data_IF_694522895783
#
_entry.id   IF_694522895783
#
_cell.length_a   1.000
_cell.length_b   1.000
_cell.length_c   1.000
_cell.angle_alpha   90.00
_cell.angle_beta   90.00
_cell.angle_gamma   90.00
#
_symmetry.space_group_name_H-M   'P 1'
#
loop_
_entity.id
_entity.type
_entity.pdbx_description
1 polymer ?
#
# COMPACT_ATOMS: atom_id res chain seq x y z
N UNK A 1 5.34 14.65 6.99
CA UNK A 1 4.93 15.52 5.95
C UNK A 1 3.96 16.25 5.89
N UNK A 2 2.78 16.17 7.52
CA UNK A 2 2.28 17.45 7.37
C UNK A 2 2.80 18.93 8.09
N UNK A 3 4.16 18.58 8.54
CA UNK A 3 4.72 19.90 9.21
C UNK A 3 4.77 21.11 8.16
N UNK A 4 5.42 20.33 6.75
CA UNK A 4 6.18 20.99 5.35
C UNK A 4 5.12 21.78 4.49
N UNK A 5 3.75 21.32 5.16
CA UNK A 5 2.61 21.43 3.84
C UNK A 5 2.21 23.03 3.97
N UNK A 6 1.79 24.27 3.31
CA UNK A 6 1.15 24.90 3.72
C UNK A 6 -0.63 24.79 3.80
N UNK A 7 -1.09 25.74 4.74
CA UNK A 7 -2.46 25.52 5.04
C UNK A 7 -3.33 25.43 3.95
N UNK A 8 -4.01 24.19 3.96
CA UNK A 8 -4.92 23.88 2.76
C UNK A 8 -4.13 23.34 1.59
N UNK A 9 -2.86 22.66 1.66
CA UNK A 9 -1.86 22.40 0.97
C UNK A 9 -2.17 20.87 1.36
N UNK A 10 -2.21 19.87 -0.11
CA UNK A 10 -2.59 18.32 0.05
C UNK A 10 -1.16 17.39 -0.27
N UNK A 11 -1.83 16.28 0.47
CA UNK A 11 -0.79 15.32 0.31
C UNK A 11 -0.90 14.16 -0.34
N UNK A 12 -0.74 13.91 -1.67
CA UNK A 12 -0.86 12.68 -2.22
C UNK A 12 0.12 11.12 -2.53
N UNK A 13 -0.07 9.79 -1.66
CA UNK A 13 0.46 9.00 -1.47
C UNK A 13 0.02 7.78 -2.54
N UNK A 14 0.64 7.49 -3.26
CA UNK A 14 0.24 5.97 -4.30
C UNK A 14 1.05 5.16 -3.42
N UNK A 15 0.55 4.14 -3.19
CA UNK A 15 1.27 3.30 -2.49
C UNK A 15 0.70 1.51 -3.50
N UNK A 16 1.59 0.47 -2.84
CA UNK A 16 1.20 -1.16 -3.11
C UNK A 16 0.14 -1.13 -1.75
N UNK A 17 -0.77 -2.15 -1.84
CA UNK A 17 -1.68 -2.57 -0.93
C UNK A 17 -2.06 -3.88 -0.93
N UNK A 18 -2.71 -4.68 0.04
CA UNK A 18 -3.17 -5.86 0.05
C UNK A 18 -4.48 -5.55 -0.37
N UNK A 19 -4.86 -6.35 -1.61
CA UNK A 19 -6.45 -6.75 -1.69
C UNK A 19 -7.59 -7.22 -0.68
N UNK A 20 -8.60 -6.64 -0.25
CA UNK A 20 -9.53 -6.84 1.30
C UNK A 20 -10.25 -7.82 1.08
N UNK A 21 -11.05 -7.69 -0.55
CA UNK A 21 -12.61 -8.30 -0.53
C UNK A 21 -12.35 -9.70 -1.71
N UNK A 22 -12.99 -10.79 -1.47
CA UNK A 22 -13.20 -12.12 -2.58
C UNK A 22 -13.20 -11.53 -3.94
N UNK A 23 -13.03 -11.94 -4.87
CA UNK A 23 -12.23 -12.75 -4.80
C UNK A 23 -10.65 -12.24 -5.26
N UNK A 24 -10.32 -11.18 -5.13
CA UNK A 24 -9.17 -10.60 -5.79
C UNK A 24 -7.78 -10.74 -4.82
N UNK A 25 -8.42 -10.85 -2.99
CA UNK A 25 -7.57 -10.98 -1.83
C UNK A 25 -6.90 -12.54 -1.97
N UNK A 26 -7.89 -13.56 -2.43
CA UNK A 26 -7.54 -14.89 -3.21
C UNK A 26 -6.58 -15.00 -3.78
N UNK A 27 -6.48 -14.57 -4.95
CA UNK A 27 -6.05 -14.25 -6.14
C UNK A 27 -4.49 -13.83 -5.92
N UNK A 28 -4.61 -12.56 -5.82
CA UNK A 28 -3.34 -11.82 -5.26
C UNK A 28 -2.41 -12.48 -4.11
N UNK A 29 -3.06 -13.46 -3.23
CA UNK A 29 -2.17 -14.13 -2.14
C UNK A 29 -1.51 -15.11 -2.94
N UNK A 30 -2.11 -15.84 -3.73
CA UNK A 30 -1.56 -17.30 -4.28
C UNK A 30 -0.91 -16.62 -5.22
N UNK A 31 -0.33 -15.59 -5.75
CA UNK A 31 0.32 -15.01 -7.00
C UNK A 31 1.72 -14.64 -6.11
N UNK A 32 1.43 -13.88 -5.05
CA UNK A 32 2.35 -13.06 -4.22
C UNK A 32 3.25 -14.27 -3.56
N UNK A 33 2.56 -15.35 -2.76
CA UNK A 33 2.80 -15.90 -1.83
C UNK A 33 3.63 -17.35 -2.84
N UNK A 34 3.08 -17.48 -4.22
CA UNK A 34 3.60 -18.75 -5.26
C UNK A 34 4.11 -18.30 -6.24
N UNK A 35 3.50 -17.43 -7.35
CA UNK A 35 4.21 -17.13 -8.43
C UNK A 35 5.24 -16.32 -8.24
N UNK A 36 5.48 -15.06 -7.10
CA UNK A 36 6.37 -14.13 -7.35
C UNK A 36 7.17 -14.97 -6.97
N UNK A 37 7.33 -15.77 -5.60
CA UNK A 37 8.96 -16.40 -5.31
C UNK A 37 9.44 -17.13 -6.10
N UNK A 38 8.64 -18.24 -7.07
CA UNK A 38 9.18 -19.06 -8.13
C UNK A 38 9.97 -18.73 -9.32
N UNK A 39 9.34 -17.16 -10.01
CA UNK A 39 9.67 -16.37 -10.84
C UNK A 39 11.11 -15.45 -10.12
N UNK A 40 11.33 -15.31 -9.06
CA UNK A 40 12.15 -14.68 -8.56
C UNK A 40 13.51 -15.58 -8.83
N UNK A 41 13.20 -16.67 -7.77
CA UNK A 41 14.35 -17.98 -7.85
C UNK A 41 15.07 -18.08 -9.42
N UNK A 42 13.95 -17.80 -10.46
CA UNK A 42 14.36 -18.99 -11.45
C UNK A 42 15.32 -17.54 -12.21
N UNK A 43 14.51 -16.12 -12.45
CA UNK A 43 15.05 -14.67 -13.26
C UNK A 43 16.46 -14.59 -12.36
N UNK A 44 16.29 -13.96 -10.93
CA UNK A 44 17.05 -13.36 -10.65
C UNK A 44 18.04 -14.09 -9.72
N UNK A 45 18.42 -15.45 -9.62
CA UNK A 45 18.74 -16.06 -8.10
C UNK A 45 18.65 -15.29 -6.89
N UNK A 46 18.48 -14.07 -6.73
CA UNK A 46 17.87 -13.70 -5.65
C UNK A 46 16.54 -13.61 -5.21
N UNK A 47 16.23 -14.68 -4.10
CA UNK A 47 14.82 -14.64 -3.59
C UNK A 47 14.54 -13.93 -2.86
N UNK A 48 15.10 -12.76 -2.28
CA UNK A 48 15.28 -11.77 -0.68
C UNK A 48 15.23 -10.70 -1.24
N UNK A 49 14.88 -10.25 -2.49
CA UNK A 49 14.10 -8.60 -3.16
C UNK A 49 12.57 -9.05 -3.37
N UNK A 50 12.34 -9.82 -3.50
CA UNK A 50 10.53 -10.91 -3.84
C UNK A 50 9.94 -10.92 -2.74
N UNK A 51 10.60 -11.36 -1.96
CA UNK A 51 10.47 -11.64 -0.47
C UNK A 51 10.26 -10.43 0.58
N UNK A 52 11.00 -9.61 0.08
CA UNK A 52 11.52 -7.97 0.68
C UNK A 52 10.30 -7.20 0.33
N UNK A 53 9.98 -7.20 -1.13
CA UNK A 53 8.94 -6.08 -1.33
C UNK A 53 7.12 -6.55 -0.68
N UNK A 54 7.13 -7.95 -0.71
CA UNK A 54 5.54 -8.66 0.42
C UNK A 54 5.50 -8.20 1.19
N UNK A 55 6.68 -8.43 2.15
CA UNK A 55 6.74 -8.25 3.57
C UNK A 55 6.81 -6.57 3.95
N UNK A 56 7.12 -5.78 2.85
CA UNK A 56 7.10 -4.06 2.96
C UNK A 56 5.64 -4.11 2.64
N UNK A 57 5.19 -4.62 1.80
CA UNK A 57 3.27 -4.19 1.37
C UNK A 57 2.63 -4.67 2.46
N UNK A 58 2.93 -5.74 3.35
CA UNK A 58 2.12 -6.18 4.26
C UNK A 58 2.47 -5.27 5.68
N UNK A 59 3.77 -4.34 5.63
CA UNK A 59 3.94 -4.04 6.75
C UNK A 59 3.05 -2.80 6.77
N UNK A 60 2.84 -2.12 5.81
CA UNK A 60 2.33 -0.68 5.22
C UNK A 60 0.96 -0.61 5.90
N UNK A 61 0.91 0.49 6.73
CA UNK A 61 -0.60 0.77 7.12
C UNK A 61 -1.58 1.11 6.08
N UNK A 62 -2.50 0.62 5.93
CA UNK A 62 -3.16 0.33 4.43
C UNK A 62 -4.87 0.96 4.84
N UNK A 63 -5.69 1.45 4.20
CA UNK A 63 -7.22 2.08 4.01
C UNK A 63 -7.12 2.42 5.25
N UNK A 64 -8.52 2.17 6.16
CA UNK A 64 -8.61 2.56 7.62
C UNK A 64 -7.64 3.29 8.81
N UNK A 65 -6.23 2.66 8.83
CA UNK A 65 -5.27 2.63 9.44
C UNK A 65 -4.80 3.68 9.51
N UNK A 66 -4.55 3.67 7.84
CA UNK A 66 -4.01 5.14 7.01
C UNK A 66 -4.60 6.14 7.63
N UNK A 67 -5.66 6.13 7.46
CA UNK A 67 -6.81 7.53 7.70
C UNK A 67 -6.43 7.93 9.39
N UNK A 68 -5.79 7.08 10.20
CA UNK A 68 -6.20 7.30 11.79
C UNK A 68 -4.40 7.64 11.65
N UNK A 69 -3.87 7.31 11.26
CA UNK A 69 -2.29 7.98 10.66
C UNK A 69 -2.26 9.25 10.29
N UNK A 70 -2.98 9.71 9.33
CA UNK A 70 -2.81 11.54 9.03
C UNK A 70 -3.90 11.96 9.60
N UNK A 71 -4.87 11.63 10.27
CA UNK A 71 -5.26 12.17 11.69
C UNK A 71 -4.43 12.55 13.05
N UNK A 72 -3.89 11.55 13.35
CA UNK A 72 -2.91 11.64 14.33
C UNK A 72 -1.81 12.84 13.68
N UNK A 73 -0.99 12.73 12.72
CA UNK A 73 -0.19 13.40 11.58
C UNK A 73 -0.78 15.08 11.85
N UNK A 74 -1.98 15.34 12.33
CA UNK A 74 -2.59 16.48 12.34
C UNK A 74 -3.19 17.40 10.70
N UNK A 75 -3.25 16.28 9.71
CA UNK A 75 -4.12 16.22 8.91
C UNK A 75 -5.83 16.72 8.63
N UNK A 76 -6.51 17.56 8.36
CA UNK A 76 -8.02 18.47 8.73
C UNK A 76 -8.44 16.79 7.56
N UNK A 77 -8.09 16.40 7.07
CA UNK A 77 -9.09 15.88 5.77
C UNK A 77 -8.59 14.68 5.45
N UNK A 78 -8.72 13.73 5.74
CA UNK A 78 -7.91 11.99 4.45
C UNK A 78 -9.39 11.03 4.32
N UNK A 79 -8.81 11.11 2.95
CA UNK A 79 -9.43 9.78 1.90
C UNK A 79 -8.46 8.53 1.54
N UNK A 80 -8.86 7.79 1.06
CA UNK A 80 -8.25 6.48 0.04
C UNK A 80 -9.00 6.16 -0.91
N UNK A 81 -8.50 6.11 -1.88
CA UNK A 81 -9.57 4.89 -2.98
C UNK A 81 -8.64 3.71 -3.53
N UNK A 82 -8.88 2.59 -3.28
CA UNK A 82 -8.25 1.21 -3.52
C UNK A 82 -8.34 1.45 -5.29
N UNK A 83 -7.25 1.44 -6.35
CA UNK A 83 -7.38 1.19 -7.88
C UNK A 83 -7.07 -0.94 -7.75
N UNK A 84 -7.26 -1.01 -9.13
CA UNK A 84 -7.19 -2.41 -9.48
C UNK A 84 -7.15 -3.06 -8.38
N UNK A 85 -8.45 -3.37 -8.14
CA UNK A 85 -9.29 -4.10 -7.28
C UNK A 85 -8.34 -4.13 -5.70
N UNK A 86 -7.73 -2.81 -5.16
CA UNK A 86 -6.61 -2.97 -3.75
C UNK A 86 -5.54 -3.44 -4.16
N UNK A 87 -5.07 -3.35 -5.23
CA UNK A 87 -3.55 -3.81 -5.21
C UNK A 87 -2.74 -2.47 -5.16
N UNK A 88 -3.45 -1.62 -5.33
CA UNK A 88 -2.75 -0.08 -5.07
C UNK A 88 -3.66 0.79 -4.46
N UNK A 89 -3.28 1.63 -3.34
CA UNK A 89 -4.31 2.47 -3.20
C UNK A 89 -3.59 3.95 -3.10
N UNK A 90 -4.59 4.76 -3.75
CA UNK A 90 -4.23 6.18 -3.21
C UNK A 90 -4.83 6.64 -2.16
N UNK A 91 -3.94 7.46 -1.54
CA UNK A 91 -3.85 8.26 -0.43
C UNK A 91 -4.29 9.74 -0.30
N UNK A 92 -5.08 10.35 -0.42
CA UNK A 92 -5.29 11.73 -0.28
C UNK A 92 -5.78 12.21 1.22
N UNK A 93 -4.91 13.56 1.44
CA UNK A 93 -4.99 14.49 2.91
C UNK A 93 -5.21 15.76 2.91
N UNK A 94 -5.28 16.90 3.13
CA UNK A 94 -5.57 17.79 3.28
C UNK A 94 -4.87 18.66 4.21
N UNK A 95 -4.08 19.66 4.73
CA UNK A 95 -3.77 20.46 5.69
C UNK A 95 -4.51 21.44 6.56
#
# INVERSE_FOLDING_TARGET
MCRVLKKGGHLCIVELTTPVSFPMKQLFSIYSNTVLPMYGKLISKDQSAYSYLNKTIEAFPQGEVMMEVFKKAGFAKAEFKRLTFGICTLYFATK
#
